data_IF_326779985747
#
_entry.id   IF_326779985747
#
_cell.length_a   1.000
_cell.length_b   1.000
_cell.length_c   1.000
_cell.angle_alpha   90.00
_cell.angle_beta   90.00
_cell.angle_gamma   90.00
#
_symmetry.space_group_name_H-M   'P 1'
#
loop_
_entity.id
_entity.type
_entity.pdbx_description
1 polymer ?
#
# COMPACT_ATOMS: atom_id res chain seq x y z
N UNK A 1 -0.03 13.86 16.62
CA UNK A 1 -1.30 14.34 16.17
C UNK A 1 -1.49 14.06 14.75
N UNK A 2 -2.72 13.26 14.36
CA UNK A 2 -2.71 13.30 12.49
C UNK A 2 -3.19 14.04 12.05
N UNK A 3 -2.46 14.95 10.70
CA UNK A 3 -2.37 15.74 10.19
C UNK A 3 -3.17 15.40 8.80
N UNK A 4 -4.47 16.21 8.32
CA UNK A 4 -4.98 16.32 7.37
C UNK A 4 -4.20 17.27 6.05
N UNK A 5 -4.03 16.89 5.15
CA UNK A 5 -3.04 17.57 4.31
C UNK A 5 -3.47 17.40 2.76
N UNK A 6 -3.48 18.85 2.14
CA UNK A 6 -3.98 18.38 0.74
C UNK A 6 -2.89 17.41 0.08
N UNK A 7 -3.29 16.62 -1.38
CA UNK A 7 -2.50 15.66 -1.64
C UNK A 7 -1.02 16.07 -2.24
N UNK A 8 -1.08 17.20 -2.27
CA UNK A 8 0.90 18.07 -2.95
C UNK A 8 1.03 18.54 -1.47
N UNK A 9 1.07 18.61 -0.66
CA UNK A 9 1.30 18.52 0.44
C UNK A 9 1.48 17.13 1.21
N UNK A 10 0.77 16.46 1.28
CA UNK A 10 0.93 15.11 1.84
C UNK A 10 1.92 14.62 1.29
N UNK A 11 2.68 15.12 -0.35
CA UNK A 11 3.57 14.02 -0.91
C UNK A 11 4.93 13.94 -0.13
N UNK A 12 5.42 15.33 0.75
CA UNK A 12 6.34 16.00 1.26
C UNK A 12 6.31 15.33 2.27
N UNK A 13 5.72 14.62 3.02
CA UNK A 13 5.87 14.06 4.35
C UNK A 13 6.03 12.24 4.00
N UNK A 14 6.07 11.71 3.22
CA UNK A 14 5.98 10.68 2.88
C UNK A 14 7.62 10.22 2.55
N UNK A 15 8.05 9.52 3.25
CA UNK A 15 9.28 8.83 3.02
C UNK A 15 9.21 7.78 1.83
N UNK A 16 9.45 7.69 0.62
CA UNK A 16 9.27 7.15 -0.43
C UNK A 16 10.58 5.87 -0.51
N UNK A 17 11.26 6.35 0.23
CA UNK A 17 12.80 5.09 0.22
C UNK A 17 12.28 4.38 1.52
N UNK A 18 11.75 4.55 2.41
CA UNK A 18 11.19 3.37 3.68
C UNK A 18 9.75 2.89 3.57
N UNK A 19 9.07 3.54 2.13
CA UNK A 19 8.15 3.14 2.05
C UNK A 19 7.91 1.91 0.75
N UNK A 20 9.17 2.01 0.11
CA UNK A 20 9.17 0.98 -0.85
C UNK A 20 11.02 0.06 -0.57
N UNK A 21 10.97 0.24 1.47
CA UNK A 21 11.93 -0.79 1.44
C UNK A 21 11.79 -2.63 1.20
N UNK A 22 12.56 -2.76 0.44
CA UNK A 22 12.28 -4.55 0.78
C UNK A 22 12.01 -5.41 2.28
N UNK A 23 12.98 -4.45 3.57
CA UNK A 23 12.99 -4.95 4.75
C UNK A 23 12.94 -3.94 5.16
N UNK A 24 12.33 -3.89 6.50
CA UNK A 24 12.03 -2.65 7.71
C UNK A 24 12.84 -3.01 8.78
N UNK A 25 13.98 -3.73 8.09
CA UNK A 25 15.06 -4.36 9.65
C UNK A 25 15.51 -3.28 10.02
N UNK A 26 15.64 -2.97 11.33
CA UNK A 26 17.36 -1.95 11.85
C UNK A 26 17.53 -2.80 13.52
N UNK A 27 19.08 -2.53 13.84
CA UNK A 27 19.19 -2.95 14.94
C UNK A 27 18.80 -2.37 16.11
N UNK A 28 17.96 -1.53 15.68
CA UNK A 28 17.69 -0.61 16.85
C UNK A 28 16.29 -1.04 16.77
N UNK A 29 15.86 -1.38 18.27
CA UNK A 29 14.38 -1.84 18.52
C UNK A 29 13.65 -0.81 17.79
N UNK A 30 13.35 0.54 18.41
CA UNK A 30 12.81 1.97 17.74
C UNK A 30 12.49 2.32 16.34
N UNK A 31 13.75 2.13 15.99
CA UNK A 31 13.69 2.60 14.48
C UNK A 31 13.19 1.40 13.26
N UNK A 32 13.23 0.08 13.96
CA UNK A 32 12.73 -0.95 13.63
C UNK A 32 10.95 -1.32 13.71
N UNK A 33 10.63 -0.41 14.93
CA UNK A 33 9.10 -0.54 15.29
C UNK A 33 8.20 0.67 14.05
N UNK A 34 9.30 2.26 14.27
CA UNK A 34 8.83 3.30 13.15
C UNK A 34 8.86 2.46 11.62
N UNK A 35 9.75 1.77 11.34
CA UNK A 35 10.13 1.51 9.93
C UNK A 35 8.72 0.43 9.32
N UNK A 36 8.14 0.00 10.61
CA UNK A 36 7.22 -1.25 10.48
C UNK A 36 5.89 -0.35 10.10
N UNK A 37 5.60 1.02 11.28
CA UNK A 37 4.70 2.09 10.56
C UNK A 37 4.30 2.27 9.23
N UNK A 38 5.42 2.55 8.72
CA UNK A 38 5.95 3.82 7.52
C UNK A 38 4.98 2.95 6.56
N UNK A 39 5.25 1.57 6.71
CA UNK A 39 4.46 0.63 5.33
C UNK A 39 2.93 0.87 5.48
N UNK A 40 2.59 1.15 5.92
CA UNK A 40 0.82 1.63 5.84
C UNK A 40 0.11 2.67 6.02
N UNK A 41 0.31 3.18 4.47
CA UNK A 41 -0.61 4.68 4.40
C UNK A 41 -1.72 4.24 4.15
N UNK A 42 -2.12 4.24 5.46
CA UNK A 42 -4.26 4.62 5.18
C UNK A 42 -4.65 5.39 4.63
N UNK A 43 -5.41 5.89 3.76
CA UNK A 43 -6.39 6.96 3.02
C UNK A 43 -7.58 6.71 3.33
N UNK A 44 -8.28 8.12 4.07
CA UNK A 44 -9.87 7.64 4.41
C UNK A 44 -10.59 7.92 2.95
N UNK A 45 -11.36 6.96 2.37
CA UNK A 45 -11.64 7.89 1.20
C UNK A 45 -13.56 7.36 0.98
N UNK A 46 -14.19 8.39 1.09
CA UNK A 46 -15.40 8.86 1.17
C UNK A 46 -16.57 8.06 -0.22
N UNK A 47 -16.94 7.19 0.34
CA UNK A 47 -18.22 6.44 -0.31
C UNK A 47 -17.35 4.80 -1.17
N UNK A 48 -16.35 5.63 -2.32
CA UNK A 48 -14.92 4.70 -2.68
C UNK A 48 -14.40 5.52 -3.42
N UNK A 49 -13.72 4.52 -4.31
CA UNK A 49 -12.36 4.86 -4.87
C UNK A 49 -12.67 4.62 -6.36
N UNK A 50 -12.80 5.10 -7.51
CA UNK A 50 -13.20 5.33 -9.07
C UNK A 50 -11.93 4.36 -8.96
N UNK A 51 -12.19 3.81 -10.33
CA UNK A 51 -11.34 2.33 -10.73
C UNK A 51 -10.25 3.14 -11.67
N UNK A 52 -10.67 4.01 -11.96
CA UNK A 52 -9.36 5.31 -13.03
C UNK A 52 -8.56 5.93 -12.43
N UNK A 53 -8.36 5.34 -10.91
CA UNK A 53 -8.05 6.52 -10.19
C UNK A 53 -6.37 5.16 -9.51
N UNK A 54 -7.06 3.76 -9.71
CA UNK A 54 -5.89 2.72 -9.96
C UNK A 54 -5.01 2.58 -10.80
N UNK A 55 -3.70 2.00 -10.71
CA UNK A 55 -2.83 1.86 -11.45
C UNK A 55 -2.72 0.26 -11.43
N UNK A 56 -3.08 -0.39 -10.36
CA UNK A 56 -2.91 -1.85 -10.62
C UNK A 56 -3.32 -2.41 -9.18
N UNK A 57 -3.53 -3.81 -9.29
CA UNK A 57 -3.95 -4.72 -7.95
C UNK A 57 -2.85 -5.51 -7.64
N UNK A 58 -2.13 -5.55 -6.44
CA UNK A 58 -1.36 -6.70 -6.17
C UNK A 58 -2.32 -7.44 -4.91
N UNK A 59 -2.15 -8.95 -5.28
CA UNK A 59 -3.06 -10.04 -4.87
C UNK A 59 -2.37 -11.33 -4.41
N UNK A 60 -2.24 -11.69 -3.23
CA UNK A 60 -1.70 -12.64 -2.34
C UNK A 60 -1.42 -13.93 -3.00
N UNK A 61 -2.28 -14.63 -3.58
CA UNK A 61 -2.68 -16.11 -4.53
C UNK A 61 -3.44 -16.24 -6.16
N UNK A 62 -3.42 -16.65 -6.42
CA UNK A 62 -4.22 -17.17 -8.01
C UNK A 62 -6.07 -17.12 -7.67
N UNK A 63 -6.09 -17.49 -5.99
CA UNK A 63 -7.78 -17.82 -5.90
C UNK A 63 -8.05 -15.93 -5.61
N UNK A 64 -7.37 -14.90 -5.12
CA UNK A 64 -7.55 -14.24 -4.81
C UNK A 64 -7.24 -12.92 -6.37
N UNK A 65 -6.62 -13.39 -6.98
CA UNK A 65 -6.40 -12.79 -8.51
C UNK A 65 -7.52 -13.17 -9.33
N UNK A 66 -8.03 -14.34 -9.14
CA UNK A 66 -9.42 -14.77 -9.77
C UNK A 66 -10.35 -13.88 -9.55
N UNK A 67 -10.38 -13.96 -8.28
CA UNK A 67 -12.02 -12.71 -7.40
C UNK A 67 -11.81 -11.57 -7.87
N UNK A 68 -10.33 -10.86 -8.61
CA UNK A 68 -10.55 -9.33 -8.40
C UNK A 68 -11.02 -9.77 -10.33
N UNK A 69 -10.49 -10.20 -10.59
CA UNK A 69 -10.58 -10.62 -12.33
C UNK A 69 -12.12 -10.79 -12.83
N UNK A 70 -12.39 -11.01 -11.83
CA UNK A 70 -14.40 -11.43 -12.11
C UNK A 70 -14.92 -10.24 -11.95
N UNK A 71 -14.63 -9.37 -11.34
CA UNK A 71 -15.13 -8.06 -11.27
C UNK A 71 -14.85 -6.94 -12.33
N UNK A 72 -14.11 -7.85 -13.26
CA UNK A 72 -14.31 -6.96 -15.09
C UNK A 72 -13.62 -5.22 -14.80
N UNK A 73 -12.85 -5.14 -13.72
CA UNK A 73 -12.12 -3.35 -13.51
C UNK A 73 -11.31 -3.03 -14.73
N UNK A 74 -11.09 -4.44 -16.11
CA UNK A 74 -9.82 -3.78 -16.58
C UNK A 74 -8.78 -2.83 -15.88
N UNK A 75 -8.52 -3.75 -15.12
CA UNK A 75 -7.14 -3.43 -14.68
C UNK A 75 -5.83 -4.30 -14.13
N UNK A 76 -4.85 -3.70 -14.24
CA UNK A 76 -3.43 -4.84 -14.08
C UNK A 76 -3.54 -5.79 -12.68
N UNK A 77 -3.83 -7.23 -12.76
CA UNK A 77 -3.77 -7.64 -11.50
C UNK A 77 -2.51 -8.72 -11.22
N UNK A 78 -1.80 -8.51 -10.10
CA UNK A 78 -0.09 -8.83 -10.15
C UNK A 78 -0.23 -9.79 -8.95
N UNK A 79 0.40 -11.40 -8.77
CA UNK A 79 0.38 -12.04 -7.57
C UNK A 79 1.81 -11.64 -7.39
N UNK A 80 1.92 -10.98 -5.70
CA UNK A 80 3.20 -10.95 -5.30
C UNK A 80 2.93 -11.43 -3.69
N UNK A 81 3.14 -12.87 -3.53
CA UNK A 81 3.24 -13.40 -2.13
C UNK A 81 3.89 -12.88 -0.84
N UNK A 82 5.08 -12.73 -1.44
CA UNK A 82 6.03 -11.74 -0.36
C UNK A 82 5.68 -10.51 0.10
N UNK A 83 4.30 -9.76 -0.35
CA UNK A 83 3.94 -8.55 0.25
C UNK A 83 2.86 -8.72 1.17
N UNK A 84 2.39 -10.03 1.59
CA UNK A 84 1.50 -10.56 2.61
C UNK A 84 2.18 -11.35 3.66
N UNK A 85 1.21 -11.23 4.91
CA UNK A 85 1.53 -11.53 6.03
C UNK A 85 1.47 -13.03 5.37
N UNK A 86 2.44 -14.04 6.08
CA UNK A 86 2.55 -15.77 6.13
C UNK A 86 1.78 -15.98 7.07
#
# INVERSE_FOLDING_TARGET
MAAFESADKGKRYIKFSKVFAKYWTSDNPLEQYENKQIQCAEVLVLNKVPVEYLIGVIVCNENAKQKVEDLNLNIQVIIRKELFFQ
#
